data_IF_777747364849
#
_entry.id   IF_777747364849
#
_cell.length_a   1.000
_cell.length_b   1.000
_cell.length_c   1.000
_cell.angle_alpha   90.00
_cell.angle_beta   90.00
_cell.angle_gamma   90.00
#
_symmetry.space_group_name_H-M   'P 1'
#
loop_
_entity.id
_entity.type
_entity.pdbx_description
1 polymer ?
#
# COMPACT_ATOMS: atom_id res chain seq x y z
N UNK A 1 -9.06 14.92 -9.87
CA UNK A 1 -9.04 15.61 -8.33
C UNK A 1 -7.77 16.46 -8.80
N UNK A 2 -8.02 17.79 -7.81
CA UNK A 2 -6.58 19.04 -8.11
C UNK A 2 -6.00 18.14 -7.16
N UNK A 3 -5.28 17.05 -7.09
CA UNK A 3 -3.75 16.74 -6.47
C UNK A 3 -2.64 17.36 -6.88
N UNK A 4 -2.31 17.84 -5.17
CA UNK A 4 -1.08 18.68 -5.91
C UNK A 4 0.20 18.26 -6.54
N UNK A 5 1.20 18.79 -6.98
CA UNK A 5 2.19 18.84 -8.09
C UNK A 5 2.82 17.67 -7.42
N UNK A 6 3.43 17.22 -5.97
CA UNK A 6 4.01 16.52 -5.38
C UNK A 6 4.07 14.32 -5.83
N UNK A 7 2.32 14.59 -6.25
CA UNK A 7 1.92 13.59 -6.57
C UNK A 7 1.92 12.84 -8.03
N UNK A 8 2.24 13.85 -9.09
CA UNK A 8 1.64 13.51 -9.98
C UNK A 8 3.02 12.95 -10.80
N UNK A 9 2.76 11.89 -11.76
CA UNK A 9 3.49 11.14 -12.33
C UNK A 9 4.43 11.70 -13.52
N UNK A 10 5.28 12.41 -13.59
CA UNK A 10 6.31 13.41 -14.57
C UNK A 10 7.43 12.78 -15.02
N UNK A 11 7.20 11.56 -14.30
CA UNK A 11 9.33 11.18 -14.81
C UNK A 11 8.60 10.32 -16.12
N UNK A 12 9.65 10.55 -17.33
CA UNK A 12 9.32 10.14 -18.40
C UNK A 12 9.92 8.10 -18.67
N UNK A 13 10.45 7.69 -17.74
CA UNK A 13 10.34 6.54 -17.58
C UNK A 13 9.26 5.40 -16.88
N UNK A 14 8.37 6.42 -16.04
CA UNK A 14 7.40 6.20 -15.23
C UNK A 14 6.16 6.06 -16.45
N UNK A 15 6.07 6.98 -16.98
CA UNK A 15 5.04 7.46 -18.27
C UNK A 15 5.12 6.27 -19.36
N UNK A 16 6.49 5.88 -19.75
CA UNK A 16 6.84 5.32 -20.87
C UNK A 16 6.36 3.43 -20.61
N UNK A 17 5.93 3.49 -19.07
CA UNK A 17 5.34 1.89 -18.99
C UNK A 17 3.74 1.69 -18.36
N UNK A 18 3.42 3.28 -17.98
CA UNK A 18 1.65 2.95 -18.41
C UNK A 18 1.36 2.06 -19.04
N UNK A 19 -0.17 1.40 -18.33
CA UNK A 19 -0.99 0.60 -19.06
C UNK A 19 -1.05 0.43 -20.88
N UNK A 20 -0.55 -0.06 -21.47
CA UNK A 20 -0.93 0.41 -23.35
C UNK A 20 0.27 0.54 -23.74
N UNK A 21 1.13 0.74 -23.04
CA UNK A 21 2.54 1.32 -23.78
C UNK A 21 3.55 -0.42 -24.16
N UNK A 22 4.43 -0.31 -25.16
CA UNK A 22 4.56 -1.39 -25.14
C UNK A 22 6.02 -1.81 -25.00
N UNK A 23 6.35 -2.32 -23.59
CA UNK A 23 7.57 -2.52 -23.22
C UNK A 23 9.30 -2.74 -24.13
N UNK A 24 10.00 -2.11 -24.06
CA UNK A 24 11.13 -2.15 -24.70
C UNK A 24 12.48 -2.27 -23.36
N UNK A 25 13.23 -3.50 -23.87
CA UNK A 25 14.23 -4.25 -23.09
C UNK A 25 13.93 -5.37 -22.40
N UNK A 26 14.81 -5.76 -21.15
CA UNK A 26 14.55 -6.92 -20.13
C UNK A 26 13.80 -6.67 -19.62
N UNK A 27 12.91 -6.00 -18.96
CA UNK A 27 12.24 -5.86 -17.42
C UNK A 27 10.64 -4.89 -18.53
N UNK A 28 10.36 -5.93 -18.46
CA UNK A 28 8.89 -5.90 -18.85
C UNK A 28 7.42 -5.37 -17.94
N UNK A 29 7.42 -5.45 -16.67
CA UNK A 29 5.85 -5.08 -15.48
C UNK A 29 5.71 -4.08 -16.54
N UNK A 30 4.53 -3.45 -16.69
CA UNK A 30 3.50 -2.08 -17.12
C UNK A 30 3.64 -1.87 -15.54
N UNK A 31 3.51 -0.22 -15.14
CA UNK A 31 2.83 0.32 -14.64
C UNK A 31 1.21 0.11 -14.27
N UNK A 32 0.33 -0.73 -13.05
CA UNK A 32 -0.83 -0.99 -13.21
C UNK A 32 -1.80 0.50 -12.99
N UNK A 33 -2.87 0.75 -13.58
CA UNK A 33 -3.62 1.54 -13.20
C UNK A 33 -4.79 1.26 -12.60
N UNK A 34 -5.00 2.02 -11.39
CA UNK A 34 -6.11 1.29 -10.57
C UNK A 34 -7.57 2.50 -10.86
N UNK A 35 -8.36 1.50 -10.94
CA UNK A 35 -9.74 1.95 -11.34
C UNK A 35 -10.68 1.67 -10.02
N UNK A 36 -10.83 0.58 -9.20
CA UNK A 36 -11.54 -0.25 -8.36
C UNK A 36 -10.68 -0.16 -7.45
N UNK A 37 -9.90 -0.90 -6.98
CA UNK A 37 -8.81 -1.74 -6.01
C UNK A 37 -7.41 -1.15 -6.23
N UNK A 38 -6.90 -1.41 -5.06
CA UNK A 38 -5.46 -1.95 -5.04
C UNK A 38 -5.33 -2.60 -4.45
N UNK A 39 -4.54 -3.71 -5.31
CA UNK A 39 -4.01 -5.09 -4.64
C UNK A 39 -3.00 -4.96 -3.45
N UNK A 40 -1.91 -4.03 -3.21
CA UNK A 40 -1.45 -4.31 -2.58
C UNK A 40 -0.87 -2.29 -2.74
N UNK A 41 -0.48 -1.66 -1.41
CA UNK A 41 -0.16 -0.69 -0.77
C UNK A 41 1.54 -0.81 -0.46
N UNK A 42 2.07 -0.59 -1.55
CA UNK A 42 3.67 -0.11 -1.46
C UNK A 42 4.37 0.84 -0.66
N UNK A 43 5.11 -0.17 0.40
CA UNK A 43 6.33 0.87 1.27
C UNK A 43 7.47 2.07 0.07
N UNK A 44 7.30 1.90 -1.14
CA UNK A 44 8.12 2.34 -2.07
C UNK A 44 7.38 3.10 -3.18
N UNK A 45 6.76 3.84 -3.48
CA UNK A 45 6.37 4.49 -4.33
C UNK A 45 6.79 5.49 -5.63
N UNK A 46 8.50 5.08 -5.39
CA UNK A 46 9.48 5.80 -6.11
C UNK A 46 9.83 4.64 -7.45
N UNK A 47 9.39 3.42 -6.85
CA UNK A 47 9.69 2.26 -7.47
C UNK A 47 9.00 2.46 -9.25
N UNK A 48 9.43 2.12 -10.33
CA UNK A 48 8.67 1.62 -11.53
C UNK A 48 9.18 0.19 -11.29
N UNK A 49 8.43 -0.91 -11.92
CA UNK A 49 7.00 -0.55 -11.48
C UNK A 49 6.22 -0.28 -9.74
N UNK A 50 5.75 0.50 -10.00
CA UNK A 50 4.65 0.53 -8.26
C UNK A 50 3.62 0.04 -8.35
N UNK A 51 2.71 -0.18 -7.41
CA UNK A 51 1.04 -0.70 -7.54
C UNK A 51 1.04 0.68 -7.48
N UNK A 52 -0.02 1.45 -8.40
CA UNK A 52 -1.08 2.58 -7.71
C UNK A 52 -1.06 3.65 -8.69
N UNK A 53 -0.39 3.81 -10.19
CA UNK A 53 -1.21 4.53 -10.44
C UNK A 53 -2.80 4.93 -11.02
N UNK A 54 -2.95 6.48 -10.48
CA UNK A 54 -4.53 6.68 -10.95
C UNK A 54 -4.24 7.74 -11.76
N UNK A 55 -5.28 7.36 -12.87
CA UNK A 55 -5.80 8.12 -13.90
C UNK A 55 -6.46 9.43 -13.12
N UNK A 56 -6.22 10.62 -13.90
CA UNK A 56 -6.48 11.95 -13.15
C UNK A 56 -7.51 12.73 -14.02
N UNK A 57 -8.11 13.34 -13.36
CA UNK A 57 -9.69 14.23 -14.19
C UNK A 57 -9.23 14.83 -15.34
N UNK A 58 -7.73 15.29 -15.49
CA UNK A 58 -7.35 16.61 -16.26
C UNK A 58 -6.40 15.55 -17.39
N UNK A 59 -6.90 14.28 -17.36
CA UNK A 59 -5.94 13.24 -18.19
C UNK A 59 -4.28 12.99 -17.87
N UNK A 60 -3.89 13.74 -16.74
CA UNK A 60 -2.66 13.37 -16.16
C UNK A 60 -3.05 12.27 -15.48
N UNK A 61 -1.40 11.19 -14.98
CA UNK A 61 -1.57 10.33 -13.87
C UNK A 61 -1.00 10.83 -12.74
N UNK A 62 -0.92 10.66 -11.76
CA UNK A 62 -1.07 10.37 -10.34
C UNK A 62 -0.86 9.36 -9.65
N UNK A 63 -0.27 9.06 -7.99
CA UNK A 63 -0.08 8.26 -7.52
C UNK A 63 -0.63 8.30 -6.36
N UNK A 64 -1.26 7.37 -5.67
CA UNK A 64 -2.11 7.74 -4.41
C UNK A 64 -1.58 8.77 -3.30
N UNK A 65 -2.01 9.43 -2.85
CA UNK A 65 -1.47 10.61 -1.67
C UNK A 65 -1.63 9.66 -0.54
N UNK A 66 -0.19 10.23 0.08
CA UNK A 66 -0.34 8.98 1.62
C UNK A 66 -1.40 9.13 2.55
N UNK A 67 -2.66 9.94 2.77
CA UNK A 67 -3.57 9.95 3.56
C UNK A 67 -4.76 8.98 2.59
N UNK A 68 -4.34 9.01 1.20
CA UNK A 68 -5.43 7.45 0.58
C UNK A 68 -5.04 6.48 0.92
N UNK A 69 -3.47 6.17 0.96
CA UNK A 69 -2.94 5.23 1.30
C UNK A 69 -2.86 4.78 2.64
N UNK A 70 -3.10 5.40 3.50
CA UNK A 70 -3.68 4.80 4.93
C UNK A 70 -4.62 4.64 5.22
N UNK A 71 -5.70 5.89 4.59
CA UNK A 71 -7.04 5.04 4.22
C UNK A 71 -6.99 3.34 4.20
N UNK A 72 -6.73 3.23 3.11
CA UNK A 72 -6.82 2.01 2.43
C UNK A 72 -6.12 0.57 3.06
N UNK A 73 -5.33 1.17 4.07
CA UNK A 73 -4.97 0.19 5.49
C UNK A 73 -5.65 0.25 6.13
N UNK A 74 -7.09 1.34 6.23
CA UNK A 74 -7.71 0.78 7.62
C UNK A 74 -8.07 1.84 8.59
N UNK A 75 -6.44 2.68 8.42
CA UNK A 75 -6.22 3.77 9.83
C UNK A 75 -7.32 4.77 9.32
N UNK A 76 -7.56 5.18 11.04
CA UNK A 76 -8.36 6.90 10.85
C UNK A 76 -7.29 8.29 10.07
N UNK A 77 -8.06 8.80 9.85
CA UNK A 77 -7.32 10.38 9.67
C UNK A 77 -6.52 10.63 10.52
N UNK A 78 -7.12 10.54 11.86
CA UNK A 78 -6.23 10.90 12.84
C UNK A 78 -5.21 10.85 13.35
N UNK A 79 -4.89 9.27 13.17
CA UNK A 79 -3.67 8.66 13.16
C UNK A 79 -2.60 9.27 12.22
N UNK A 80 -3.16 9.36 10.94
CA UNK A 80 -2.41 9.96 9.87
C UNK A 80 -2.09 11.37 10.61
N UNK A 81 -2.52 12.29 11.13
CA UNK A 81 -2.64 13.61 11.59
C UNK A 81 -1.53 13.57 12.39
N UNK A 82 -1.74 12.53 13.59
CA UNK A 82 -0.86 12.63 14.24
C UNK A 82 0.66 12.18 14.06
N UNK A 83 0.72 10.92 13.07
CA UNK A 83 1.86 10.79 12.30
C UNK A 83 2.95 11.69 11.51
N UNK A 84 1.62 12.72 11.19
CA UNK A 84 1.96 13.73 10.26
C UNK A 84 2.89 15.01 10.94
N UNK A 85 2.18 14.98 12.36
CA UNK A 85 3.07 15.89 13.40
C UNK A 85 4.39 15.55 13.88
N UNK A 86 4.55 14.43 13.60
CA UNK A 86 6.04 13.61 14.13
C UNK A 86 6.74 13.82 13.25
N UNK A 87 6.07 13.35 12.02
CA UNK A 87 7.00 13.47 10.84
C UNK A 87 6.44 14.37 9.59
N UNK A 88 6.85 15.64 9.99
CA UNK A 88 6.10 16.37 9.03
C UNK A 88 6.68 16.39 7.68
N UNK A 89 6.32 17.05 6.44
CA UNK A 89 6.46 17.20 5.32
C UNK A 89 6.73 18.57 4.33
N UNK A 90 8.58 17.94 4.20
CA UNK A 90 9.28 18.98 3.78
C UNK A 90 9.07 19.37 2.09
N UNK A 91 7.88 20.06 1.78
CA UNK A 91 8.19 20.07 0.01
C UNK A 91 7.93 19.27 -0.52
N UNK A 92 8.14 17.72 -0.42
CA UNK A 92 8.29 16.47 -1.19
C UNK A 92 7.71 15.61 -0.50
N UNK A 93 7.40 14.39 -1.77
CA UNK A 93 6.48 13.25 -0.83
C UNK A 93 7.31 12.89 0.66
N UNK A 94 6.59 12.60 1.03
CA UNK A 94 7.24 12.13 2.64
C UNK A 94 7.25 10.24 2.63
N UNK A 95 8.18 9.76 2.41
CA UNK A 95 8.69 8.87 2.18
C UNK A 95 8.15 7.94 3.47
N UNK A 96 8.29 8.37 4.98
CA UNK A 96 8.54 7.61 6.39
C UNK A 96 6.73 7.01 5.68
N UNK A 97 5.72 8.05 5.92
CA UNK A 97 4.51 8.03 5.87
C UNK A 97 4.38 6.92 4.71
N UNK A 98 4.56 6.79 3.86
CA UNK A 98 4.64 5.34 2.54
C UNK A 98 5.04 4.19 3.40
N UNK A 99 6.03 3.99 3.94
CA UNK A 99 6.75 3.62 4.40
C UNK A 99 6.02 2.98 5.42
N UNK A 100 4.94 3.42 6.59
CA UNK A 100 4.08 2.76 7.24
C UNK A 100 3.18 2.37 6.89
N UNK A 101 2.61 3.33 6.02
CA UNK A 101 1.61 2.65 5.50
C UNK A 101 1.22 1.32 4.67
N UNK A 102 2.55 0.94 3.66
CA UNK A 102 2.77 0.20 2.96
C UNK A 102 3.80 -1.33 3.60
N UNK A 103 4.16 -1.25 5.25
CA UNK A 103 4.62 -2.03 5.41
C UNK A 103 3.72 -3.01 6.55
N UNK A 104 2.72 -2.67 6.90
CA UNK A 104 1.46 -3.10 7.59
C UNK A 104 0.49 -3.76 7.41
N UNK A 105 -0.30 -4.31 8.27
CA UNK A 105 -1.37 -4.94 7.95
C UNK A 105 -2.53 -4.41 7.81
N UNK A 106 -3.60 -4.20 7.09
CA UNK A 106 -4.50 -3.88 7.27
C UNK A 106 -5.58 -3.85 8.59
N UNK A 107 -5.99 -2.66 9.14
CA UNK A 107 -6.19 -2.76 10.67
C UNK A 107 -7.27 -3.30 10.98
N UNK A 108 -8.40 -3.49 9.92
CA UNK A 108 -9.49 -4.70 10.23
C UNK A 108 -9.37 -5.88 9.86
N UNK A 109 -8.02 -6.35 9.57
CA UNK A 109 -7.81 -8.03 9.26
C UNK A 109 -6.75 -8.00 10.77
N UNK A 110 -6.26 -7.19 11.35
CA UNK A 110 -5.39 -7.38 12.46
C UNK A 110 -6.19 -7.40 13.72
N UNK A 111 -7.47 -6.60 13.51
CA UNK A 111 -8.59 -6.53 14.37
C UNK A 111 -9.48 -7.27 14.65
N UNK A 112 -9.82 -8.29 13.28
CA UNK A 112 -10.44 -9.83 13.37
C UNK A 112 -9.30 -11.22 13.50
N UNK A 113 -8.53 -11.13 13.66
CA UNK A 113 -7.32 -11.80 14.31
C UNK A 113 -7.35 -11.38 15.96
N UNK A 114 -7.39 -10.54 16.00
CA UNK A 114 -7.34 -10.63 17.87
C UNK A 114 -8.83 -10.62 18.23
N UNK A 115 -10.09 -10.69 17.45
CA UNK A 115 -11.05 -11.00 17.97
C UNK A 115 -10.62 -12.38 18.02
N UNK A 116 -10.46 -13.37 17.20
CA UNK A 116 -10.92 -14.60 16.97
C UNK A 116 -9.39 -15.54 18.76
N UNK A 117 -8.04 -14.54 18.59
CA UNK A 117 -7.58 -14.02 19.23
C UNK A 117 -8.21 -14.65 21.03
N UNK A 118 -8.81 -13.38 21.44
CA UNK A 118 -9.79 -13.18 22.81
C UNK A 118 -10.85 -13.99 23.13
N UNK A 119 -11.16 -14.04 22.05
CA UNK A 119 -12.53 -15.36 21.53
C UNK A 119 -12.32 -16.60 22.15
N UNK A 120 -10.86 -16.84 22.08
CA UNK A 120 -10.77 -18.37 21.81
C UNK A 120 -11.53 -19.29 21.17
N UNK A 121 -12.07 -18.96 20.47
CA UNK A 121 -13.09 -20.00 19.32
C UNK A 121 -11.71 -20.48 18.08
N UNK A 122 -11.08 -21.10 18.33
CA UNK A 122 -10.04 -21.35 17.49
C UNK A 122 -10.70 -23.17 16.83
N UNK A 123 -11.16 -23.57 16.09
CA UNK A 123 -10.93 -24.67 15.92
C UNK A 123 -9.42 -25.58 15.89
N UNK A 124 -9.91 -26.28 17.18
CA UNK A 124 -8.72 -26.56 17.95
C UNK A 124 -8.24 -28.06 17.15
N UNK A 125 -8.55 -28.38 15.60
CA UNK A 125 -8.63 -29.64 15.35
C UNK A 125 -7.37 -29.93 14.67
N UNK A 126 -6.39 -28.66 14.18
CA UNK A 126 -5.84 -29.12 13.20
C UNK A 126 -4.05 -28.15 13.80
N UNK A 127 -3.85 -27.89 14.77
CA UNK A 127 -2.79 -26.76 14.79
C UNK A 127 -1.72 -27.64 16.19
N UNK A 128 -0.99 -28.86 15.61
CA UNK A 128 0.20 -29.30 16.01
C UNK A 128 0.94 -28.49 16.36
N UNK A 129 1.23 -28.22 18.05
CA UNK A 129 2.60 -27.70 18.68
C UNK A 129 3.50 -28.55 18.57
N UNK A 130 4.69 -27.97 18.42
CA UNK A 130 6.35 -29.08 18.56
C UNK A 130 6.47 -28.93 19.76
N UNK A 131 7.38 -29.93 19.87
CA UNK A 131 7.61 -29.88 21.71
C UNK A 131 8.68 -28.27 22.01
N UNK A 132 9.15 -27.42 21.09
CA UNK A 132 9.60 -26.07 21.24
C UNK A 132 8.14 -24.82 21.59
N UNK A 133 6.57 -25.50 21.05
CA UNK A 133 5.65 -23.86 20.97
C UNK A 133 4.99 -23.86 20.10
N UNK A 134 5.85 -23.70 18.59
CA UNK A 134 6.04 -23.16 17.69
C UNK A 134 4.81 -24.14 16.79
N UNK A 135 3.95 -22.78 16.21
CA UNK A 135 2.62 -23.47 15.42
C UNK A 135 3.30 -24.07 13.82
N UNK A 136 2.87 -25.15 13.40
CA UNK A 136 3.31 -25.72 12.40
C UNK A 136 2.36 -25.85 11.40
N UNK A 137 2.17 -25.34 10.22
CA UNK A 137 0.90 -25.30 9.23
C UNK A 137 1.38 -27.19 8.64
N UNK A 138 0.00 -27.55 8.43
CA UNK A 138 -0.15 -29.01 8.33
C UNK A 138 0.43 -28.81 6.43
N UNK A 139 1.07 -28.76 5.65
CA UNK A 139 1.31 -29.24 4.16
C UNK A 139 1.43 -30.48 3.88
#
# INVERSE_FOLDING_TARGET
MDVCEQYTISQPITLSKLAGSVPSGSYTRLLDLMEDYAYTITNRKDRSPNNGGIKMKDGNYGYLTMLECWRLMGFEDRDFQATLQEHPTNGAMNRTLYHQAGSNIVVQVMESIFELILSEKYAVEDVMENESGQMQLIC
#
